data_IF_515680087107
#
_entry.id   IF_515680087107
#
_cell.length_a   1.000
_cell.length_b   1.000
_cell.length_c   1.000
_cell.angle_alpha   90.00
_cell.angle_beta   90.00
_cell.angle_gamma   90.00
#
_symmetry.space_group_name_H-M   'P 1'
#
loop_
_entity.id
_entity.type
_entity.pdbx_description
1 polymer ?
#
# COMPACT_ATOMS: atom_id res chain seq x y z
N UNK A 1 -3.66 14.79 -5.64
CA UNK A 1 -2.96 13.10 -6.23
C UNK A 1 -2.89 12.43 -5.28
N UNK A 2 -3.07 11.26 -5.38
CA UNK A 2 -2.73 10.41 -4.81
C UNK A 2 -1.20 9.71 -4.85
N UNK A 3 -0.55 9.45 -3.46
CA UNK A 3 0.54 8.82 -3.67
C UNK A 3 0.32 6.92 -2.82
N UNK A 4 1.21 6.05 -3.13
CA UNK A 4 1.04 4.47 -2.54
C UNK A 4 2.20 4.55 -2.17
N UNK A 5 2.09 4.15 -1.37
CA UNK A 5 3.32 2.99 -0.36
C UNK A 5 2.57 1.58 -0.40
N UNK A 6 3.45 0.28 -0.83
CA UNK A 6 3.22 -0.81 -0.94
C UNK A 6 4.36 -1.83 -0.53
N UNK A 7 3.76 -2.88 0.43
CA UNK A 7 4.06 -3.27 1.49
C UNK A 7 4.24 -4.51 1.39
N UNK A 8 5.13 -5.68 1.41
CA UNK A 8 4.92 -7.20 1.32
C UNK A 8 3.61 -6.96 2.80
N UNK A 9 2.81 -7.87 2.65
CA UNK A 9 2.05 -8.25 3.92
C UNK A 9 2.67 -9.05 5.19
N UNK A 10 3.72 -10.05 4.87
CA UNK A 10 4.10 -10.59 5.70
C UNK A 10 5.52 -10.00 5.99
N UNK A 11 6.51 -10.06 5.59
CA UNK A 11 7.82 -9.14 6.44
C UNK A 11 7.58 -7.75 6.54
N UNK A 12 6.50 -7.41 5.72
CA UNK A 12 6.15 -5.33 6.29
C UNK A 12 7.32 -4.56 5.08
N UNK A 13 7.94 -5.10 4.53
CA UNK A 13 8.99 -4.92 3.73
C UNK A 13 7.89 -4.05 2.74
N UNK A 14 8.74 -2.64 2.65
CA UNK A 14 7.98 -1.55 1.80
C UNK A 14 8.70 -2.03 0.10
N UNK A 15 7.73 -2.80 -1.07
CA UNK A 15 8.32 -3.01 -2.04
C UNK A 15 8.49 -1.65 -2.77
N UNK A 16 7.42 -1.04 -3.11
CA UNK A 16 7.56 -0.15 -3.93
C UNK A 16 6.90 1.17 -3.29
N UNK A 17 6.90 2.86 -3.69
CA UNK A 17 6.65 4.02 -3.06
C UNK A 17 6.22 4.69 -4.70
N UNK A 18 5.39 5.81 -4.70
CA UNK A 18 5.38 7.02 -5.88
C UNK A 18 3.53 7.06 -6.25
N UNK A 19 3.61 7.72 -7.34
CA UNK A 19 1.71 7.75 -7.64
C UNK A 19 2.03 6.30 -8.79
N UNK A 20 0.44 5.97 -8.36
CA UNK A 20 0.06 4.62 -9.48
C UNK A 20 0.53 4.31 -10.62
N UNK A 21 1.31 5.05 -11.25
CA UNK A 21 2.37 4.38 -12.67
C UNK A 21 3.72 4.07 -12.06
N UNK A 22 4.23 5.01 -11.13
CA UNK A 22 5.34 4.56 -10.93
C UNK A 22 4.87 3.19 -9.73
N UNK A 23 4.50 2.66 -9.06
CA UNK A 23 4.17 1.44 -8.40
C UNK A 23 3.70 0.35 -9.19
N UNK A 24 2.75 1.19 -10.49
CA UNK A 24 2.22 -0.26 -11.65
C UNK A 24 3.61 -0.88 -12.21
N UNK A 25 4.52 0.22 -12.46
CA UNK A 25 5.83 -0.07 -13.33
C UNK A 25 6.62 -0.97 -12.27
N UNK A 26 6.96 -0.77 -11.19
CA UNK A 26 7.25 -1.43 -9.65
C UNK A 26 7.04 -2.75 -9.70
N UNK A 27 5.87 -2.84 -9.53
CA UNK A 27 5.08 -4.06 -9.49
C UNK A 27 4.77 -4.96 -10.78
N UNK A 28 5.20 -4.72 -11.76
CA UNK A 28 5.10 -5.22 -13.23
C UNK A 28 3.31 -5.30 -13.24
N UNK A 29 2.18 -4.56 -13.26
CA UNK A 29 1.33 -4.64 -13.21
C UNK A 29 1.09 -4.15 -14.62
N UNK A 30 0.12 -4.68 -15.57
CA UNK A 30 -0.04 -4.68 -17.33
C UNK A 30 -0.48 -3.22 -17.50
N UNK A 31 -1.51 -2.95 -16.12
CA UNK A 31 -2.25 -1.43 -16.65
C UNK A 31 -2.51 -0.63 -15.48
N UNK A 32 -2.73 0.25 -15.06
CA UNK A 32 -3.39 1.23 -14.06
C UNK A 32 -4.75 0.87 -13.91
N UNK A 33 -5.60 0.21 -14.34
CA UNK A 33 -6.82 -0.42 -13.73
C UNK A 33 -6.25 -1.40 -13.21
N UNK A 34 -5.79 -2.51 -13.17
CA UNK A 34 -4.59 -3.48 -12.88
C UNK A 34 -4.21 -3.14 -11.32
N UNK A 35 -3.39 -2.04 -11.56
CA UNK A 35 -2.82 -1.65 -9.94
C UNK A 35 -4.10 -1.16 -9.27
N UNK A 36 -5.19 -0.31 -9.80
CA UNK A 36 -6.41 0.15 -8.74
C UNK A 36 -6.87 -0.93 -8.33
N UNK A 37 -7.29 -2.19 -8.76
CA UNK A 37 -7.78 -3.36 -8.37
C UNK A 37 -6.92 -3.83 -7.70
N UNK A 38 -5.90 -4.17 -7.78
CA UNK A 38 -4.67 -4.97 -6.59
C UNK A 38 -4.79 -3.99 -5.41
N UNK A 39 -5.11 -2.48 -5.76
CA UNK A 39 -4.86 -1.78 -4.37
C UNK A 39 -5.53 -2.09 -3.51
N UNK A 40 -7.18 -1.99 -4.29
CA UNK A 40 -8.62 -2.39 -3.92
C UNK A 40 -8.45 -3.11 -3.04
N UNK A 41 -8.11 -4.58 -3.99
CA UNK A 41 -8.64 -6.04 -3.06
C UNK A 41 -7.41 -6.19 -1.70
N UNK A 42 -6.43 -5.38 -1.70
CA UNK A 42 -5.46 -5.43 -1.03
C UNK A 42 -6.16 -4.78 -0.09
N UNK A 43 -6.72 -3.60 0.16
CA UNK A 43 -7.58 -2.82 1.34
C UNK A 43 -8.77 -3.50 1.96
N UNK A 44 -9.15 -4.33 1.04
CA UNK A 44 -10.46 -5.19 1.05
C UNK A 44 -9.88 -6.24 1.79
N UNK A 45 -8.71 -6.93 2.39
CA UNK A 45 -8.30 -8.05 3.10
C UNK A 45 -8.19 -9.28 2.13
N UNK A 46 -8.94 -9.13 0.90
CA UNK A 46 -8.88 -10.04 -0.27
C UNK A 46 -7.60 -10.43 -1.00
N UNK A 47 -6.69 -9.66 -0.89
CA UNK A 47 -5.05 -10.04 -1.29
C UNK A 47 -4.57 -10.03 -0.18
N UNK A 48 -4.07 -11.08 0.26
CA UNK A 48 -3.47 -11.66 1.79
C UNK A 48 -1.74 -11.12 1.27
N UNK A 49 -1.24 -11.05 -0.08
CA UNK A 49 0.31 -10.97 -0.39
C UNK A 49 0.86 -9.10 -0.07
N UNK A 50 0.29 -8.49 -0.15
CA UNK A 50 0.59 -7.07 -0.16
C UNK A 50 -0.18 -6.01 0.50
N UNK A 51 0.17 -4.98 1.46
CA UNK A 51 -0.68 -3.92 2.11
C UNK A 51 -0.23 -3.03 1.37
N UNK A 52 -1.07 -1.84 1.35
CA UNK A 52 -1.54 -0.85 0.50
C UNK A 52 -2.02 0.61 0.91
N UNK A 53 -1.12 1.40 1.39
CA UNK A 53 -1.27 3.03 1.96
C UNK A 53 -1.33 3.82 0.84
N UNK A 54 -2.33 4.37 0.98
CA UNK A 54 -2.73 5.43 0.03
C UNK A 54 -2.99 6.79 0.89
N UNK A 55 -1.91 7.54 0.78
CA UNK A 55 -1.41 9.03 0.82
C UNK A 55 -2.35 10.28 -0.09
N UNK A 56 -3.74 10.66 0.11
CA UNK A 56 -4.60 11.45 -0.39
C UNK A 56 -3.33 13.15 -0.33
N UNK A 57 -2.97 14.10 -1.25
CA UNK A 57 -2.65 15.32 -0.49
C UNK A 57 -3.44 15.69 0.32
N UNK A 58 -2.96 15.88 1.85
CA UNK A 58 -3.28 16.45 2.61
C UNK A 58 -4.45 15.54 3.61
N UNK A 59 -4.65 14.27 3.39
CA UNK A 59 -5.38 13.58 4.38
C UNK A 59 -5.16 11.99 4.47
N UNK A 60 -4.20 11.51 5.43
CA UNK A 60 -4.25 10.13 5.83
C UNK A 60 -5.69 9.26 5.64
N UNK A 61 -6.13 8.20 4.87
CA UNK A 61 -7.30 7.90 5.03
C UNK A 61 -7.21 6.25 5.39
N UNK A 62 -7.23 6.81 7.01
CA UNK A 62 -7.24 5.45 7.81
C UNK A 62 -7.79 4.25 8.13
N UNK A 63 -7.44 3.36 8.48
CA UNK A 63 -6.99 2.88 9.53
C UNK A 63 -5.01 2.16 9.24
N UNK A 64 -4.08 3.15 9.86
CA UNK A 64 -2.99 2.62 10.80
C UNK A 64 -3.69 1.06 11.01
N UNK A 65 -2.78 0.66 11.11
CA UNK A 65 -2.50 -0.69 12.19
C UNK A 65 -3.21 -0.84 13.47
N UNK A 66 -3.73 -2.01 13.40
CA UNK A 66 -4.17 -2.79 15.15
C UNK A 66 -3.17 -2.24 15.35
N UNK A 67 -3.02 -1.70 16.95
CA UNK A 67 -1.96 -1.49 17.76
C UNK A 67 -1.03 -2.48 18.50
N UNK A 68 -1.32 -3.88 17.47
CA UNK A 68 -0.31 -4.73 17.59
C UNK A 68 0.48 -5.42 16.37
N UNK A 69 0.48 -3.88 14.92
CA UNK A 69 1.61 -4.42 14.17
C UNK A 69 3.03 -3.51 14.22
N UNK A 70 3.85 -4.33 13.97
CA UNK A 70 5.37 -3.99 14.32
C UNK A 70 6.08 -3.21 13.80
N UNK A 71 5.05 -2.20 12.69
CA UNK A 71 5.87 -1.42 12.07
C UNK A 71 5.58 0.33 13.12
N UNK A 72 4.72 0.33 13.80
CA UNK A 72 4.33 1.24 14.71
C UNK A 72 5.46 1.31 16.10
N UNK A 73 6.07 0.04 16.43
CA UNK A 73 6.39 0.29 17.72
C UNK A 73 8.49 0.92 17.41
N UNK A 74 8.91 1.47 16.59
CA UNK A 74 10.03 1.97 15.98
C UNK A 74 10.34 3.02 15.63
N UNK A 75 9.34 4.08 16.56
CA UNK A 75 9.25 5.60 16.79
C UNK A 75 8.72 5.57 18.31
N UNK A 76 9.97 5.32 19.07
CA UNK A 76 9.86 5.63 20.72
C UNK A 76 11.62 6.23 21.19
#
# INVERSE_FOLDING_TARGET
MNYYEIYDRYSGELLTRGNAAECRKALGCASLDSFYALANRARRGINKKYRVVIKKGGQVDYPVLGKDDPLYQKEG
#
